data_IF_902938316868
#
_entry.id   IF_902938316868
#
_cell.length_a   1.000
_cell.length_b   1.000
_cell.length_c   1.000
_cell.angle_alpha   90.00
_cell.angle_beta   90.00
_cell.angle_gamma   90.00
#
_symmetry.space_group_name_H-M   'P 1'
#
loop_
_entity.id
_entity.type
_entity.pdbx_description
1 polymer ?
#
# COMPACT_ATOMS: atom_id res chain seq x y z
N UNK A 1 -5.72 -1.77 8.88
CA UNK A 1 -4.92 -2.55 8.35
C UNK A 1 -5.85 -3.31 7.51
N UNK A 2 -5.10 -3.71 6.28
CA UNK A 2 -5.82 -4.28 5.18
C UNK A 2 -5.43 -5.79 5.04
N UNK A 3 -5.68 -6.81 4.86
CA UNK A 3 -5.00 -8.16 4.84
C UNK A 3 -5.78 -9.13 3.62
N UNK A 4 -5.13 -8.73 2.27
CA UNK A 4 -5.48 -9.14 0.96
C UNK A 4 -4.90 -10.45 0.75
N UNK A 5 -5.98 -11.48 0.75
CA UNK A 5 -5.57 -13.30 0.20
C UNK A 5 -6.35 -12.75 -1.18
N UNK A 6 -5.49 -13.26 -1.86
CA UNK A 6 -5.64 -13.72 -3.50
C UNK A 6 -5.18 -14.72 -4.22
N UNK A 7 -5.62 -14.91 -5.01
CA UNK A 7 -5.37 -16.03 -6.54
C UNK A 7 -4.33 -15.24 -7.34
N UNK A 8 -3.27 -15.47 -7.96
CA UNK A 8 -2.59 -14.55 -8.91
C UNK A 8 -2.98 -15.60 -10.52
N UNK A 9 -3.21 -14.64 -11.66
CA UNK A 9 -3.30 -15.72 -12.31
C UNK A 9 -2.11 -15.96 -13.18
N UNK A 10 -0.60 -15.39 -12.52
CA UNK A 10 0.52 -15.76 -12.48
C UNK A 10 1.48 -16.12 -11.60
N UNK A 11 2.24 -17.37 -11.03
CA UNK A 11 3.03 -17.47 -10.13
C UNK A 11 4.00 -16.54 -10.11
N UNK A 12 4.71 -15.77 -8.59
CA UNK A 12 5.35 -14.79 -8.16
C UNK A 12 5.38 -15.55 -7.11
N UNK A 13 7.02 -14.60 -6.67
CA UNK A 13 7.54 -14.70 -5.14
C UNK A 13 7.22 -14.09 -4.32
N UNK A 14 7.35 -13.56 -3.05
CA UNK A 14 7.44 -12.57 -2.31
C UNK A 14 8.16 -11.38 -2.62
N UNK A 15 9.48 -11.70 -2.96
CA UNK A 15 10.21 -10.86 -3.75
C UNK A 15 9.81 -10.09 -4.79
N UNK A 16 9.31 -10.91 -6.12
CA UNK A 16 8.68 -10.24 -7.13
C UNK A 16 7.62 -9.00 -6.47
N UNK A 17 6.41 -10.00 -5.56
CA UNK A 17 5.40 -9.39 -5.60
C UNK A 17 6.27 -7.56 -4.61
N UNK A 18 7.30 -8.01 -3.61
CA UNK A 18 7.05 -6.46 -3.21
C UNK A 18 8.26 -5.27 -3.80
N UNK A 19 8.78 -6.31 -4.94
CA UNK A 19 9.83 -5.09 -6.03
C UNK A 19 8.60 -4.41 -6.82
N UNK A 20 7.57 -5.28 -6.84
CA UNK A 20 6.18 -4.77 -7.58
C UNK A 20 5.56 -3.14 -7.28
N UNK A 21 5.50 -3.55 -5.55
CA UNK A 21 4.85 -2.68 -4.50
C UNK A 21 5.87 -1.54 -4.33
N UNK A 22 7.07 -1.78 -4.47
CA UNK A 22 8.57 -0.58 -3.90
C UNK A 22 8.52 0.19 -4.98
N UNK A 23 8.44 -0.58 -6.25
CA UNK A 23 8.55 0.26 -7.60
C UNK A 23 7.25 1.58 -8.04
N UNK A 24 6.32 1.14 -7.32
CA UNK A 24 5.26 1.36 -7.89
C UNK A 24 4.77 2.63 -6.95
N UNK A 25 5.28 2.35 -5.44
CA UNK A 25 5.24 3.17 -4.50
C UNK A 25 6.80 4.26 -4.48
N UNK A 26 7.72 4.19 -4.84
CA UNK A 26 8.75 5.22 -5.81
C UNK A 26 8.00 6.12 -7.00
N UNK A 27 7.11 4.93 -7.92
CA UNK A 27 6.80 5.85 -8.94
C UNK A 27 5.28 6.47 -9.41
N UNK A 28 4.43 5.55 -9.90
CA UNK A 28 3.34 6.34 -10.38
C UNK A 28 2.62 6.81 -9.58
N UNK A 29 2.59 5.61 -7.85
CA UNK A 29 1.44 5.93 -6.76
C UNK A 29 2.39 6.63 -5.59
N UNK A 30 3.26 7.49 -5.66
CA UNK A 30 4.58 8.70 -5.05
C UNK A 30 3.49 9.08 -4.23
N UNK A 31 3.40 9.48 -3.27
CA UNK A 31 2.80 10.10 -2.02
C UNK A 31 1.17 9.46 -2.14
N UNK A 32 0.95 8.49 -2.67
CA UNK A 32 -0.76 7.82 -2.03
C UNK A 32 0.26 6.37 -1.91
N UNK A 33 1.24 5.44 -2.64
CA UNK A 33 1.42 4.30 -1.71
C UNK A 33 2.50 4.51 -1.03
N UNK A 34 2.75 3.54 0.21
CA UNK A 34 3.84 3.54 0.44
C UNK A 34 4.30 2.29 0.66
N UNK A 35 5.98 1.63 0.90
CA UNK A 35 5.97 0.46 1.28
C UNK A 35 7.32 0.08 2.30
N UNK A 36 7.34 -0.53 2.77
CA UNK A 36 8.20 -0.62 4.28
C UNK A 36 8.95 -1.82 4.22
N UNK A 37 10.08 -2.07 4.92
CA UNK A 37 10.29 -3.09 5.26
C UNK A 37 11.05 -3.43 7.36
N UNK A 38 10.33 -2.66 7.29
CA UNK A 38 10.45 -2.36 8.70
C UNK A 38 9.48 -2.45 9.63
N UNK A 39 10.15 -3.69 10.85
CA UNK A 39 8.78 -4.37 12.16
C UNK A 39 8.20 -3.10 12.54
N UNK A 40 7.13 -2.66 11.69
CA UNK A 40 6.82 -1.60 12.74
C UNK A 40 5.29 -1.95 12.90
N UNK A 41 4.77 -1.03 13.78
CA UNK A 41 3.13 -1.35 14.17
C UNK A 41 2.30 -0.01 13.88
N UNK A 42 0.76 -0.30 14.58
CA UNK A 42 -0.36 0.62 14.34
C UNK A 42 -0.05 2.28 14.69
N UNK A 43 0.95 2.50 15.82
CA UNK A 43 0.76 3.25 15.76
C UNK A 43 2.39 4.46 15.21
N UNK A 44 2.95 3.90 14.75
CA UNK A 44 4.21 3.82 13.71
C UNK A 44 3.27 4.79 12.52
N UNK A 45 2.35 4.43 12.03
CA UNK A 45 1.46 5.26 10.83
C UNK A 45 0.33 6.08 11.25
N UNK A 46 0.60 6.38 12.66
CA UNK A 46 -0.64 7.27 13.18
C UNK A 46 0.32 8.75 12.03
N UNK A 47 -0.88 9.80 11.53
CA UNK A 47 -0.48 11.21 10.71
C UNK A 47 0.07 10.75 9.51
N UNK A 48 0.17 9.45 9.03
CA UNK A 48 0.73 9.29 7.75
C UNK A 48 -0.19 9.27 6.95
N UNK A 49 0.41 10.41 6.00
CA UNK A 49 -0.58 10.95 4.68
C UNK A 49 -1.33 9.94 3.17
N UNK A 50 -0.06 9.00 3.74
CA UNK A 50 -0.14 7.83 2.63
C UNK A 50 -1.59 7.50 2.57
N UNK A 51 -2.21 6.67 1.38
CA UNK A 51 -3.44 6.19 1.75
C UNK A 51 -3.26 4.50 2.02
N UNK A 52 -2.20 3.93 1.82
CA UNK A 52 -1.95 2.34 1.84
C UNK A 52 -0.17 2.67 2.12
N UNK A 53 0.64 1.30 2.90
CA UNK A 53 1.87 1.48 3.16
C UNK A 53 2.11 -0.38 3.43
N UNK A 54 2.32 -1.25 2.28
CA UNK A 54 2.41 -2.30 2.17
C UNK A 54 3.80 -3.02 3.14
N UNK A 55 3.31 -3.55 3.81
CA UNK A 55 4.58 -4.16 4.93
C UNK A 55 5.07 -5.67 4.27
N UNK A 56 6.50 -5.43 3.45
CA UNK A 56 7.10 -6.65 2.53
C UNK A 56 7.43 -7.56 4.32
N UNK A 57 7.35 -7.33 5.53
CA UNK A 57 8.00 -8.25 6.05
C UNK A 57 6.58 -9.58 5.96
N UNK A 58 5.37 -9.00 5.87
CA UNK A 58 4.12 -9.74 6.27
C UNK A 58 3.69 -10.60 4.39
N UNK A 59 4.21 -10.34 3.70
CA UNK A 59 4.43 -10.75 2.13
C UNK A 59 4.50 -12.42 2.47
N UNK A 60 3.39 -13.26 2.08
CA UNK A 60 3.56 -14.48 1.90
C UNK A 60 2.67 -15.12 0.85
N UNK A 61 3.59 -16.26 -0.12
CA UNK A 61 3.15 -16.85 -1.29
C UNK A 61 2.80 -18.40 -0.89
N UNK A 62 1.84 -18.99 -1.27
CA UNK A 62 1.53 -20.39 -0.90
C UNK A 62 1.20 -21.08 -2.08
N UNK A 63 1.99 -21.83 -2.49
CA UNK A 63 1.40 -23.15 -3.77
C UNK A 63 2.00 -21.87 -5.22
N UNK A 64 2.68 -21.41 -5.54
CA UNK A 64 3.08 -20.28 -6.16
C UNK A 64 2.17 -19.16 -6.42
N UNK A 65 0.89 -19.34 -6.21
CA UNK A 65 -0.14 -18.34 -6.37
C UNK A 65 -0.96 -18.04 -5.92
N UNK A 66 -1.49 -18.60 -4.48
CA UNK A 66 -2.21 -17.92 -3.37
C UNK A 66 -1.12 -17.38 -2.81
N UNK A 67 -1.59 -15.27 -2.70
CA UNK A 67 -0.97 -14.37 -2.04
C UNK A 67 -1.86 -13.81 -0.98
N UNK A 68 -0.90 -13.77 0.25
CA UNK A 68 -1.32 -12.71 1.27
C UNK A 68 -0.12 -11.35 0.98
N UNK A 69 -1.17 -10.32 1.09
CA UNK A 69 -0.42 -8.97 1.69
C UNK A 69 -1.48 -8.01 2.36
N UNK A 70 0.25 -7.47 3.37
CA UNK A 70 -0.83 -7.00 4.13
C UNK A 70 -0.23 -5.20 3.91
N UNK A 71 -1.09 -4.05 4.50
CA UNK A 71 -0.90 -2.86 4.55
C UNK A 71 -1.43 -2.55 5.38
N UNK A 72 -0.86 -1.00 5.89
CA UNK A 72 -1.28 -0.01 7.32
C UNK A 72 -1.87 1.11 6.03
N UNK A 73 -2.92 1.59 7.29
CA UNK A 73 -3.39 2.75 6.82
C UNK A 73 -3.82 3.89 7.96
N UNK A 74 -3.70 4.95 7.77
CA UNK A 74 -4.40 5.97 9.19
C UNK A 74 -5.67 6.06 8.35
N UNK A 75 -6.74 5.64 8.91
CA UNK A 75 -8.45 5.85 8.47
C UNK A 75 -8.53 7.23 8.99
N UNK A 76 -8.22 8.07 9.48
CA UNK A 76 -8.69 9.14 9.82
C UNK A 76 -7.45 10.01 8.96
N UNK A 77 -6.49 9.87 9.09
CA UNK A 77 -5.40 11.15 8.24
C UNK A 77 -5.69 11.02 6.87
N UNK A 78 -5.05 9.40 6.28
CA UNK A 78 -5.03 9.33 5.02
C UNK A 78 -5.84 9.82 4.16
N UNK A 79 -6.90 9.43 4.65
CA UNK A 79 -8.38 9.13 3.96
C UNK A 79 -8.48 10.97 3.78
N UNK A 80 -8.21 11.67 4.87
CA UNK A 80 -8.85 13.19 5.17
C UNK A 80 -8.07 13.91 3.76
N UNK A 81 -6.70 13.26 3.47
CA UNK A 81 -5.34 14.10 2.77
C UNK A 81 -6.57 13.85 1.24
N UNK A 82 -6.46 12.62 0.91
CA UNK A 82 -7.33 12.15 0.32
C UNK A 82 -8.41 13.04 -0.47
N UNK A 83 -9.18 13.02 0.14
CA UNK A 83 -10.11 14.20 0.25
C UNK A 83 -9.77 15.45 -0.31
N UNK A 84 -8.82 15.95 0.64
CA UNK A 84 -8.75 17.27 0.20
C UNK A 84 -7.74 17.22 -1.50
N UNK A 85 -7.02 16.26 -1.80
CA UNK A 85 -6.14 16.23 -3.05
C UNK A 85 -7.91 15.90 -3.93
N UNK A 86 -8.51 15.42 -4.05
CA UNK A 86 -9.81 15.17 -4.89
C UNK A 86 -10.58 16.41 -5.11
N UNK A 87 -10.92 16.83 -4.02
CA UNK A 87 -11.52 18.40 -4.02
C UNK A 87 -10.52 19.50 -5.13
N UNK A 88 -9.10 19.52 -4.71
CA UNK A 88 -8.40 20.12 -5.56
C UNK A 88 -8.45 19.97 -6.95
N UNK A 89 -7.99 18.39 -7.40
CA UNK A 89 -8.14 18.24 -9.00
C UNK A 89 -9.55 18.42 -9.61
N UNK A 90 -10.68 18.66 -8.79
CA UNK A 90 -11.68 18.81 -9.37
C UNK A 90 -12.11 20.30 -9.51
N UNK A 91 -11.49 20.99 -8.68
CA UNK A 91 -11.57 22.35 -8.69
C UNK A 91 -10.59 23.04 -9.59
N UNK A 92 -9.83 22.42 -10.02
CA UNK A 92 -8.37 23.05 -11.50
C UNK A 92 -8.85 22.07 -12.82
N UNK A 93 -10.26 21.88 -12.80
CA UNK A 93 -10.58 21.40 -13.84
C UNK A 93 -12.42 21.63 -13.86
N UNK A 94 -13.11 23.27 -13.41
CA UNK A 94 -14.12 23.79 -13.45
C UNK A 94 -13.62 25.33 -14.15
#
# INVERSE_FOLDING_TARGET
MTDLVCELEKAATAEEINAAFKKASEGELKGILGYTDEPLVSMDFKGDERSSIVDGLSTMVMDGNLVKVVSWYDNEWGYSNRLADLTKYVADRL
#
